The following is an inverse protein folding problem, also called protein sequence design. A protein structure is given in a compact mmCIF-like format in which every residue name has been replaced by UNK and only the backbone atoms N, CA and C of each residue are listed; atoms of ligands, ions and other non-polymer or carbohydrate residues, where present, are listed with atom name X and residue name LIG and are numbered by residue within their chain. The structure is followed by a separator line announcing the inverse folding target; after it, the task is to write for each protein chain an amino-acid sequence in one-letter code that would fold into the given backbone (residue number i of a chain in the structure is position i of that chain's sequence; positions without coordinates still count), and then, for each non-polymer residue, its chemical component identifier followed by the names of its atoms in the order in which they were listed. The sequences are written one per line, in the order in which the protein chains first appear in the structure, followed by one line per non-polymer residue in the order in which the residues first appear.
data_IF_069728890064
#
_entry.id   IF_069728890064
#
_cell.length_a   1.000
_cell.length_b   1.000
_cell.length_c   1.000
_cell.angle_alpha   90.00
_cell.angle_beta   90.00
_cell.angle_gamma   90.00
#
_symmetry.space_group_name_H-M   'P 1'
#
loop_
_entity.id
_entity.type
_entity.pdbx_description
1 polymer ?
#
# COMPACT_ATOMS: atom_id res chain seq x y z
N UNK A 1 -10.49 -3.28 -14.15
CA UNK A 1 -11.12 -3.73 -15.12
C UNK A 1 -10.10 -3.46 -16.25
N UNK A 2 -9.38 -2.79 -16.49
CA UNK A 2 -7.83 -2.61 -17.63
C UNK A 2 -7.20 -3.69 -17.70
N UNK A 3 -6.20 -3.48 -16.45
CA UNK A 3 -5.53 -4.65 -16.08
C UNK A 3 -5.67 -6.03 -16.38
N UNK A 4 -7.35 -6.43 -15.79
CA UNK A 4 -8.04 -7.91 -15.73
C UNK A 4 -8.37 -8.25 -17.47
N UNK A 5 -8.34 -7.44 -18.41
CA UNK A 5 -9.12 -7.59 -19.83
C UNK A 5 -7.36 -8.09 -20.15
N UNK A 6 -6.48 -7.38 -19.99
CA UNK A 6 -4.77 -7.34 -20.51
C UNK A 6 -4.24 -8.82 -20.49
N UNK A 7 -4.19 -8.95 -18.50
CA UNK A 7 -3.44 -9.93 -18.62
C UNK A 7 -4.28 -11.04 -17.18
N UNK A 8 -5.54 -10.99 -17.44
CA UNK A 8 -5.93 -11.78 -16.48
C UNK A 8 -5.84 -13.45 -16.78
N UNK A 9 -5.27 -13.91 -17.63
CA UNK A 9 -5.49 -14.76 -18.21
C UNK A 9 -3.83 -15.53 -17.77
N UNK A 10 -2.95 -14.48 -17.13
CA UNK A 10 -1.90 -14.82 -16.55
C UNK A 10 -1.75 -14.95 -15.14
N UNK A 11 -2.90 -14.61 -14.40
CA UNK A 11 -3.37 -14.68 -12.82
C UNK A 11 -3.85 -15.76 -12.34
N UNK A 12 -2.56 -16.69 -11.74
CA UNK A 12 -3.50 -17.37 -11.21
C UNK A 12 -3.75 -17.19 -9.39
N UNK A 13 -4.94 -17.02 -9.35
CA UNK A 13 -5.51 -16.76 -7.91
C UNK A 13 -5.64 -17.54 -7.24
N UNK A 14 -6.24 -17.47 -5.92
CA UNK A 14 -6.27 -18.71 -4.77
C UNK A 14 -4.60 -19.58 -4.64
N UNK A 15 -3.63 -18.95 -4.96
CA UNK A 15 -1.83 -19.31 -4.61
C UNK A 15 -1.89 -18.25 -3.78
N UNK A 16 -1.65 -18.87 -2.30
CA UNK A 16 -0.73 -18.31 -1.42
C UNK A 16 0.76 -19.04 -1.24
N UNK A 17 1.78 -18.26 -1.77
CA UNK A 17 3.13 -18.60 -1.97
C UNK A 17 3.87 -18.78 0.09
N UNK A 18 4.75 -19.81 -0.24
CA UNK A 18 4.49 -20.60 1.30
C UNK A 18 6.53 -20.52 1.01
N UNK A 19 6.98 -20.81 0.35
CA UNK A 19 8.42 -20.98 0.24
C UNK A 19 9.02 -20.24 -1.13
N UNK A 20 9.98 -19.88 -1.02
CA UNK A 20 10.44 -19.44 -2.37
C UNK A 20 12.52 -19.98 -2.27
N UNK A 21 12.80 -20.90 -3.37
CA UNK A 21 14.44 -21.03 -3.22
C UNK A 21 14.90 -20.55 -4.21
N UNK A 22 16.34 -19.76 -4.51
CA UNK A 22 16.97 -19.52 -5.65
C UNK A 22 17.55 -20.86 -5.81
N UNK A 23 17.56 -21.03 -7.44
CA UNK A 23 18.22 -21.92 -8.28
C UNK A 23 19.44 -20.91 -8.90
N UNK A 24 20.41 -21.77 -9.16
CA UNK A 24 21.43 -21.65 -9.83
C UNK A 24 21.23 -20.80 -11.29
N UNK A 25 19.82 -21.46 -11.67
CA UNK A 25 19.50 -20.74 -13.52
C UNK A 25 17.93 -20.30 -13.53
N UNK A 26 17.76 -20.08 -11.70
CA UNK A 26 16.32 -19.28 -11.62
C UNK A 26 15.89 -19.29 -10.29
N UNK A 27 14.10 -19.40 -10.30
CA UNK A 27 14.17 -19.11 -8.63
C UNK A 27 12.59 -20.31 -9.26
N UNK A 28 12.80 -21.07 -7.37
CA UNK A 28 11.32 -22.38 -7.43
C UNK A 28 10.65 -21.58 -6.51
N UNK A 29 9.26 -21.62 -6.81
CA UNK A 29 7.97 -20.63 -5.91
C UNK A 29 7.23 -22.00 -5.37
N UNK A 30 6.96 -22.59 -4.26
CA UNK A 30 6.07 -22.94 -3.64
C UNK A 30 4.64 -22.46 -3.29
N UNK A 31 3.71 -22.58 -3.48
CA UNK A 31 2.44 -22.01 -3.24
C UNK A 31 1.76 -23.01 -2.87
N UNK A 32 0.47 -22.95 -1.93
CA UNK A 32 -0.44 -23.44 -1.47
C UNK A 32 -1.66 -22.88 -2.30
N UNK A 33 -2.77 -23.79 -2.99
CA UNK A 33 -4.09 -23.58 -3.33
C UNK A 33 -5.22 -23.59 -2.51
N UNK A 34 -5.72 -22.42 -2.21
CA UNK A 34 -6.33 -21.93 -0.83
C UNK A 34 -7.50 -22.91 -0.97
N UNK A 35 -8.08 -23.31 -2.57
CA UNK A 35 -9.06 -24.21 -2.69
C UNK A 35 -9.26 -25.76 -2.72
N UNK A 36 -8.24 -25.98 -3.23
CA UNK A 36 -7.59 -27.55 -2.45
C UNK A 36 -6.62 -27.63 -1.23
N UNK A 37 -6.55 -26.60 -0.53
CA UNK A 37 -5.35 -26.55 0.39
C UNK A 37 -3.79 -27.83 -0.54
N UNK A 38 -3.69 -27.97 -1.13
CA UNK A 38 -3.04 -28.85 -2.35
C UNK A 38 -1.52 -27.95 -2.50
N UNK A 39 -0.34 -28.47 -2.34
CA UNK A 39 1.11 -27.47 -2.20
C UNK A 39 1.31 -27.79 -3.86
N UNK A 40 1.94 -27.00 -4.76
CA UNK A 40 2.12 -26.68 -6.03
C UNK A 40 3.35 -26.08 -6.07
N UNK A 41 4.40 -26.25 -7.10
CA UNK A 41 5.82 -26.06 -7.00
C UNK A 41 5.66 -25.44 -8.39
N UNK A 42 6.44 -23.80 -8.94
CA UNK A 42 6.56 -23.35 -10.11
C UNK A 42 8.21 -22.66 -10.60
N UNK A 43 8.43 -23.32 -11.29
CA UNK A 43 9.82 -22.43 -11.70
C UNK A 43 9.66 -21.39 -12.63
N UNK A 44 10.21 -20.47 -12.43
CA UNK A 44 10.95 -19.34 -13.41
C UNK A 44 12.77 -18.91 -13.40
N UNK A 45 12.80 -18.11 -14.60
CA UNK A 45 14.29 -17.64 -14.67
C UNK A 45 14.40 -16.49 -13.84
N UNK A 46 13.23 -15.82 -13.55
CA UNK A 46 13.25 -14.57 -12.52
C UNK A 46 12.07 -14.66 -11.71
N UNK A 47 12.21 -14.46 -11.14
CA UNK A 47 10.96 -13.86 -9.43
C UNK A 47 10.92 -12.27 -9.36
N UNK A 48 9.64 -12.00 -9.77
CA UNK A 48 9.42 -10.32 -9.21
C UNK A 48 8.75 -10.46 -8.47
N UNK A 49 8.49 -10.27 -7.10
CA UNK A 49 7.90 -10.40 -5.87
C UNK A 49 7.57 -8.82 -5.58
N UNK A 50 6.11 -8.68 -5.72
CA UNK A 50 5.43 -7.39 -5.02
C UNK A 50 4.28 -7.59 -4.07
N UNK A 51 5.06 -8.75 -2.92
CA UNK A 51 4.42 -9.15 -1.43
C UNK A 51 4.61 -8.44 -0.94
N UNK A 52 4.41 -7.69 0.26
CA UNK A 52 4.57 -6.63 1.12
C UNK A 52 5.43 -7.14 1.93
N UNK A 53 6.71 -6.21 2.37
CA UNK A 53 7.54 -6.45 2.84
C UNK A 53 7.34 -7.10 4.35
N UNK A 54 6.66 -7.09 4.98
CA UNK A 54 5.70 -7.69 5.93
C UNK A 54 5.17 -9.02 6.05
N UNK A 55 5.08 -9.17 4.59
CA UNK A 55 4.10 -10.52 4.48
C UNK A 55 5.59 -11.21 4.17
N UNK A 56 6.34 -10.78 3.05
CA UNK A 56 7.50 -11.16 2.37
C UNK A 56 9.13 -12.04 3.72
N UNK A 57 8.47 -11.08 4.71
CA UNK A 57 9.56 -11.50 5.85
C UNK A 57 9.59 -12.39 6.49
N UNK A 58 7.69 -13.09 6.53
CA UNK A 58 7.49 -14.67 7.14
C UNK A 58 7.46 -15.62 5.98
N UNK A 59 7.91 -15.85 4.76
CA UNK A 59 7.67 -16.52 4.06
C UNK A 59 9.39 -17.15 3.79
N UNK A 60 9.39 -18.39 4.31
CA UNK A 60 10.53 -19.20 4.44
C UNK A 60 11.04 -18.54 3.01
N UNK A 61 12.74 -18.55 2.60
CA UNK A 61 13.66 -18.45 1.93
C UNK A 61 14.77 -18.36 1.90
N UNK A 62 15.55 -18.94 0.78
CA UNK A 62 16.81 -18.93 0.80
C UNK A 62 17.48 -17.81 0.23
N UNK A 63 17.21 -16.42 0.52
CA UNK A 63 17.65 -15.56 -0.07
C UNK A 63 18.72 -15.11 0.87
N UNK A 64 19.37 -14.12 0.45
CA UNK A 64 20.76 -13.91 1.26
C UNK A 64 20.72 -13.28 2.45
N UNK A 65 21.35 -13.64 3.58
CA UNK A 65 21.35 -12.84 4.90
C UNK A 65 20.87 -10.92 4.76
N UNK A 66 22.10 -10.81 3.97
CA UNK A 66 21.81 -8.87 3.66
C UNK A 66 20.31 -8.97 3.31
N UNK A 67 19.91 -9.62 2.18
CA UNK A 67 18.78 -9.35 1.52
C UNK A 67 17.60 -9.55 2.63
N UNK A 68 17.21 -10.35 3.19
CA UNK A 68 16.39 -10.55 4.61
C UNK A 68 16.44 -9.57 5.39
N UNK A 69 17.83 -9.12 6.28
CA UNK A 69 17.78 -8.20 6.73
C UNK A 69 17.48 -6.59 6.33
N UNK A 70 17.36 -6.75 5.43
CA UNK A 70 16.54 -5.57 4.54
C UNK A 70 15.31 -5.49 4.04
N UNK A 71 14.82 -6.77 4.09
CA UNK A 71 12.89 -7.17 3.91
C UNK A 71 12.54 -6.99 5.17
N UNK A 72 13.04 -7.35 6.46
CA UNK A 72 12.92 -7.45 7.69
C UNK A 72 12.59 -5.82 8.41
N UNK A 73 13.46 -4.33 7.72
CA UNK A 73 13.27 -3.07 7.69
C UNK A 73 12.00 -2.64 7.54
N UNK A 74 12.01 -2.96 6.24
CA UNK A 74 10.51 -2.75 5.54
C UNK A 74 9.25 -2.35 6.53
N UNK A 75 9.04 -1.70 7.14
CA UNK A 75 7.46 -1.45 8.21
C UNK A 75 6.83 -0.68 7.05
N UNK A 76 5.46 -1.44 7.46
CA UNK A 76 4.27 -0.72 6.87
C UNK A 76 3.43 0.06 8.17
N UNK A 77 3.29 1.39 7.28
CA UNK A 77 2.39 2.38 8.43
C UNK A 77 0.83 1.63 8.38
N UNK A 78 0.41 1.93 9.77
CA UNK A 78 -0.69 1.65 9.96
C UNK A 78 -1.53 2.69 9.86
N UNK A 79 -2.83 2.46 8.85
CA UNK A 79 -3.46 3.39 8.35
C UNK A 79 -5.03 2.24 7.94
N UNK A 80 -6.21 3.35 8.48
CA UNK A 80 -7.29 3.36 8.58
C UNK A 80 -8.07 4.57 7.58
N UNK A 81 -8.80 3.78 6.70
CA UNK A 81 -9.94 4.72 6.41
C UNK A 81 -11.51 4.63 6.62
N UNK A 82 -12.68 5.17 6.83
CA UNK A 82 -13.48 5.28 6.90
C UNK A 82 -14.75 6.59 5.72
N UNK A 83 -15.40 5.83 4.94
CA UNK A 83 -15.57 6.36 4.36
C UNK A 83 -17.40 6.13 4.17
N UNK A 84 -18.26 7.54 3.81
CA UNK A 84 -19.68 6.80 3.47
C UNK A 84 -20.43 7.33 2.57
N UNK A 85 -21.15 6.80 1.70
CA UNK A 85 -21.95 7.73 0.59
C UNK A 85 -23.05 8.53 0.77
N UNK A 86 -22.76 9.69 0.71
CA UNK A 86 -24.59 10.87 0.95
C UNK A 86 -25.01 10.80 -0.05
N UNK A 87 -26.40 10.92 0.60
CA UNK A 87 -27.27 11.06 -0.48
C UNK A 87 -27.31 12.10 -1.50
N UNK A 88 -26.60 13.53 -0.69
CA UNK A 88 -26.09 14.89 -1.31
C UNK A 88 -25.35 14.98 -0.90
N UNK A 89 -24.51 16.15 -1.94
CA UNK A 89 -23.19 16.51 -2.29
C UNK A 89 -22.72 17.78 -1.24
N UNK A 90 -23.30 17.49 -0.08
CA UNK A 90 -23.56 18.58 1.09
C UNK A 90 -22.32 20.04 1.12
N UNK A 91 -21.15 19.45 0.53
CA UNK A 91 -19.86 19.91 0.78
C UNK A 91 -19.60 20.74 -0.31
N UNK A 92 -20.53 20.19 -1.40
CA UNK A 92 -19.82 21.46 -2.66
C UNK A 92 -21.35 22.64 -2.56
N UNK A 93 -22.72 21.74 -2.12
CA UNK A 93 -23.19 23.13 -2.01
C UNK A 93 -23.54 24.06 -1.18
N UNK A 94 -23.01 23.93 -0.35
CA UNK A 94 -23.17 24.21 1.24
C UNK A 94 -21.92 24.81 1.36
N UNK A 95 -20.73 24.52 1.51
CA UNK A 95 -19.38 24.72 1.68
C UNK A 95 -18.48 25.14 0.73
N UNK A 96 -19.11 24.79 -0.80
CA UNK A 96 -17.81 25.18 -2.02
C UNK A 96 -16.94 24.27 -1.77
N UNK A 97 -16.83 23.15 -0.88
CA UNK A 97 -15.66 22.48 -1.17
C UNK A 97 -15.75 21.49 -2.58
N UNK A 98 -14.71 21.99 -3.19
CA UNK A 98 -14.62 20.36 -4.60
C UNK A 98 -12.96 20.16 -5.19
N UNK A 99 -12.96 19.24 -3.53
CA UNK A 99 -11.89 18.59 -3.32
C UNK A 99 -11.02 18.79 -2.38
N UNK A 100 -9.95 18.06 -2.03
CA UNK A 100 -8.73 18.76 -1.06
C UNK A 100 -8.88 18.00 0.16
N UNK A 101 -8.33 18.50 1.82
CA UNK A 101 -8.51 17.67 2.57
C UNK A 101 -8.58 18.44 3.83
N UNK A 102 -9.57 18.72 4.64
CA UNK A 102 -9.95 18.58 5.88
C UNK A 102 -9.12 18.15 7.06
N UNK A 103 -7.97 18.96 7.89
CA UNK A 103 -7.52 18.33 8.85
C UNK A 103 -7.92 18.77 9.94
N UNK A 104 -7.92 18.01 11.21
CA UNK A 104 -8.84 18.23 12.47
C UNK A 104 -7.52 17.62 13.60
N UNK A 105 -7.61 17.80 15.09
CA UNK A 105 -7.18 17.10 16.04
C UNK A 105 -8.28 16.46 16.38
N UNK A 106 -8.36 15.63 16.25
CA UNK A 106 -9.80 13.80 16.66
C UNK A 106 -8.94 13.01 15.71
N UNK A 107 -9.41 11.92 16.28
CA UNK A 107 -9.21 10.60 15.76
C UNK A 107 -9.50 10.26 14.16
N UNK A 108 -10.11 10.86 13.37
CA UNK A 108 -10.48 11.35 12.13
C UNK A 108 -9.13 11.82 11.58
N UNK A 109 -8.21 12.41 12.30
CA UNK A 109 -7.18 13.22 11.82
C UNK A 109 -7.82 13.84 10.17
N UNK A 110 -8.12 13.02 9.30
CA UNK A 110 -8.39 13.75 7.90
C UNK A 110 -9.61 13.58 7.50
N UNK A 111 -10.08 14.48 6.57
CA UNK A 111 -11.09 14.48 5.75
C UNK A 111 -10.92 14.74 4.29
N UNK A 112 -11.29 13.66 3.35
CA UNK A 112 -10.62 13.96 1.67
C UNK A 112 -12.23 14.06 1.32
N UNK A 113 -12.21 15.45 0.67
CA UNK A 113 -13.36 15.63 -0.78
C UNK A 113 -13.12 14.91 -1.82
N UNK A 114 -14.23 14.68 -2.97
CA UNK A 114 -13.60 14.00 -4.10
C UNK A 114 -13.74 15.39 -5.15
N UNK A 115 -13.09 14.82 -5.71
CA UNK A 115 -12.85 15.93 -7.07
C UNK A 115 -13.18 15.34 -8.25
N UNK A 116 -13.85 14.24 -8.55
CA UNK A 116 -15.02 14.17 -9.73
C UNK A 116 -16.13 13.86 -9.32
N UNK A 117 -17.49 14.11 -10.29
CA UNK A 117 -18.41 14.11 -10.93
C UNK A 117 -19.75 15.06 -9.82
N UNK A 118 -18.96 16.59 -9.96
CA UNK A 118 -19.46 17.69 -9.52
C UNK A 118 -20.83 17.90 -9.58
N UNK A 119 -21.17 18.54 -8.19
CA UNK A 119 -22.82 18.71 -8.83
C UNK A 119 -23.80 17.74 -8.98
N UNK A 120 -23.39 16.24 -8.73
CA UNK A 120 -24.11 14.76 -8.73
C UNK A 120 -24.66 14.71 -7.81
N UNK A 121 -25.80 14.53 -8.01
CA UNK A 121 -26.78 14.17 -6.55
C UNK A 121 -26.04 13.78 -5.16
N UNK A 122 -25.63 12.35 -5.92
CA UNK A 122 -24.86 11.99 -5.11
C UNK A 122 -23.36 11.63 -4.78
N UNK A 123 -22.67 11.18 -3.52
CA UNK A 123 -21.31 11.61 -3.57
C UNK A 123 -20.50 10.98 -2.16
N UNK A 124 -19.71 10.10 -2.57
CA UNK A 124 -18.32 9.68 -1.98
C UNK A 124 -17.62 10.31 -1.18
N UNK A 125 -17.19 10.43 0.06
CA UNK A 125 -16.21 11.02 0.66
C UNK A 125 -15.36 10.30 1.84
N UNK A 126 -14.19 10.48 1.88
CA UNK A 126 -13.46 9.62 2.85
C UNK A 126 -13.65 10.45 4.74
N UNK A 127 -14.60 10.10 5.06
CA UNK A 127 -14.54 10.78 6.79
C UNK A 127 -13.94 10.85 7.54
N UNK A 128 -12.78 9.96 7.47
CA UNK A 128 -11.50 9.05 8.26
C UNK A 128 -10.67 8.77 7.52
N UNK A 129 -9.18 9.32 7.75
CA UNK A 129 -8.17 8.72 7.14
C UNK A 129 -6.77 9.48 8.16
N UNK A 130 -6.42 8.14 8.69
CA UNK A 130 -5.83 8.65 9.49
C UNK A 130 -4.51 7.37 9.79
N UNK A 131 -3.84 7.93 10.46
CA UNK A 131 -2.18 6.92 11.10
C UNK A 131 -1.74 6.51 12.13
N UNK A 132 -0.42 5.68 12.05
CA UNK A 132 0.07 5.60 13.61
C UNK A 132 -1.11 4.63 14.45
N UNK A 133 -1.19 5.39 15.74
CA UNK A 133 -1.77 5.41 16.91
C UNK A 133 -3.51 5.59 16.86
N UNK A 134 -3.75 6.09 15.97
CA UNK A 134 -5.55 6.72 15.84
C UNK A 134 -5.61 5.70 14.91
N UNK A 135 -5.34 5.18 13.73
CA UNK A 135 -5.34 3.98 12.11
C UNK A 135 -4.93 2.95 13.42
N UNK A 136 -4.41 2.00 14.80
CA UNK A 136 -4.28 1.08 15.20
C UNK A 136 -5.49 1.18 16.49
N UNK A 137 -5.87 2.36 16.86
CA UNK A 137 -6.82 2.49 17.79
C UNK A 137 -8.50 2.56 17.09
N UNK A 138 -8.46 2.81 16.12
CA UNK A 138 -10.13 2.35 15.05
C UNK A 138 -10.00 0.95 14.41
N UNK A 139 -8.63 0.76 14.06
CA UNK A 139 -9.11 -0.82 13.48
C UNK A 139 -8.82 -1.61 14.66
N UNK A 140 -8.46 -1.77 16.07
CA UNK A 140 -8.84 -2.19 16.78
C UNK A 140 -10.58 -2.77 17.26
N UNK A 141 -11.27 -2.13 16.71
CA UNK A 141 -12.78 -1.70 16.70
C UNK A 141 -13.70 -2.21 15.55
N UNK A 142 -14.67 -3.12 16.71
CA UNK A 142 -15.79 -3.61 15.32
C UNK A 142 -16.20 -2.34 14.13
N UNK A 143 -16.45 -2.95 13.38
CA UNK A 143 -16.43 -2.09 11.78
C UNK A 143 -17.90 -1.13 12.53
N UNK A 144 -18.74 -1.80 13.26
CA UNK A 144 -19.90 -0.47 14.18
C UNK A 144 -19.43 0.48 14.64
N UNK A 145 -18.30 0.23 15.67
CA UNK A 145 -18.11 1.02 16.62
C UNK A 145 -16.71 1.97 16.16
N UNK A 146 -16.03 1.55 14.98
CA UNK A 146 -15.36 2.47 14.01
C UNK A 146 -15.87 3.75 13.35
N UNK A 147 -17.50 3.08 12.91
CA UNK A 147 -18.10 3.84 12.24
C UNK A 147 -18.35 4.86 12.60
N UNK A 148 -18.85 4.66 14.29
CA UNK A 148 -19.91 5.26 15.22
C UNK A 148 -18.65 6.38 15.19
N UNK A 149 -17.16 5.91 15.84
CA UNK A 149 -16.04 7.15 16.71
C UNK A 149 -15.76 8.26 15.21
N UNK A 150 -15.85 7.29 14.28
CA UNK A 150 -15.30 8.14 13.11
C UNK A 150 -16.31 9.38 12.61
N UNK A 151 -17.64 8.83 13.01
CA UNK A 151 -18.86 9.86 12.54
C UNK A 151 -18.87 11.13 13.59
N UNK A 152 -18.27 10.73 14.77
CA UNK A 152 -18.43 11.95 15.94
C UNK A 152 -17.61 13.42 15.71
N UNK A 153 -16.22 12.48 15.22
CA UNK A 153 -15.15 13.03 14.41
C UNK A 153 -15.63 14.18 12.80
N UNK A 154 -16.37 13.24 12.26
CA UNK A 154 -17.06 13.62 10.89
C UNK A 154 -17.96 15.06 11.41
N UNK A 155 -19.20 14.92 12.45
CA UNK A 155 -19.50 15.82 13.13
C UNK A 155 -19.18 17.08 13.54
N UNK A 156 -18.00 17.52 13.86
CA UNK A 156 -17.19 18.47 14.54
C UNK A 156 -16.91 19.47 12.94
N UNK A 157 -16.46 18.44 11.87
CA UNK A 157 -16.32 19.42 10.92
C UNK A 157 -17.19 19.38 10.35
N UNK A 158 -18.72 18.65 9.88
CA UNK A 158 -19.38 18.68 9.08
C UNK A 158 -20.61 18.17 9.89
N UNK A 159 -21.85 19.48 10.56
CA UNK A 159 -22.99 18.73 11.35
C UNK A 159 -24.12 18.13 10.35
N UNK A 160 -23.92 17.92 9.18
CA UNK A 160 -24.72 17.39 8.78
C UNK A 160 -24.61 16.04 8.61
N UNK A 161 -23.61 15.03 8.88
CA UNK A 161 -23.05 14.07 9.44
C UNK A 161 -24.28 13.30 10.58
N UNK A 162 -25.05 14.19 11.57
CA UNK A 162 -26.49 13.81 12.32
C UNK A 162 -27.23 14.07 11.78
N UNK A 163 -27.58 13.76 10.56
CA UNK A 163 -28.62 13.40 9.87
C UNK A 163 -29.16 11.67 8.88
N UNK A 164 -28.90 11.14 9.38
CA UNK A 164 -28.92 9.52 8.66
C UNK A 164 -29.65 9.75 7.59
N UNK A 165 -30.51 10.58 6.92
CA UNK A 165 -30.84 10.28 5.86
C UNK A 165 -30.45 10.97 4.72
N UNK A 166 -29.61 12.17 5.01
CA UNK A 166 -28.52 12.70 4.59
C UNK A 166 -26.99 11.75 4.17
N UNK A 167 -26.37 11.25 5.45
CA UNK A 167 -25.31 10.68 5.41
C UNK A 167 -25.30 9.48 5.93
N UNK A 168 -26.41 8.21 5.08
CA UNK A 168 -26.79 7.21 6.14
C UNK A 168 -25.64 6.31 6.63
N UNK A 169 -26.01 6.09 8.06
CA UNK A 169 -24.47 5.14 8.23
C UNK A 169 -24.24 3.73 8.09
N UNK A 170 -25.72 3.10 7.58
CA UNK A 170 -25.80 1.60 6.58
C UNK A 170 -25.15 1.75 5.24
N UNK A 171 -24.30 3.21 4.69
CA UNK A 171 -23.88 3.42 3.67
C UNK A 171 -22.40 3.58 4.12
N UNK A 172 -21.93 3.30 5.52
CA UNK A 172 -20.50 3.48 5.63
C UNK A 172 -19.93 2.02 5.69
N UNK A 173 -18.08 2.20 5.21
CA UNK A 173 -17.43 1.87 4.88
C UNK A 173 -16.13 1.91 5.65
N UNK A 174 -15.46 0.81 5.93
CA UNK A 174 -14.03 1.13 6.79
C UNK A 174 -13.38 0.05 6.53
N UNK A 175 -11.87 0.63 6.37
CA UNK A 175 -11.02 -0.72 6.39
C UNK A 175 -9.19 -0.09 7.24
N UNK A 176 -9.12 -1.28 7.83
CA UNK A 176 -7.85 -0.81 8.72
C UNK A 176 -6.87 -2.03 8.10
N UNK A 177 -5.79 -0.87 6.90
CA UNK A 177 -4.89 -2.09 6.74
C UNK A 177 -3.93 -2.79 7.24
N UNK A 178 -3.63 -2.61 8.45
CA UNK A 178 -3.15 -3.55 9.15
C UNK A 178 -3.51 -4.70 9.35
N UNK A 179 -4.84 -5.07 9.42
CA UNK A 179 -5.67 -5.85 9.62
C UNK A 179 -5.79 -7.03 8.66
N UNK A 180 -5.86 -6.26 6.93
CA UNK A 180 -5.99 -6.83 6.13
C UNK A 180 -5.01 -7.89 6.05
N UNK A 181 -5.36 -9.24 5.65
CA UNK A 181 -4.40 -10.46 5.39
C UNK A 181 -3.55 -10.09 3.87
N UNK A 182 -2.39 -10.38 4.61
CA UNK A 182 -1.53 -10.05 3.40
C UNK A 182 -1.04 -9.11 2.84
N UNK A 183 -1.35 -7.84 3.38
CA UNK A 183 -0.73 -6.63 3.63
C UNK A 183 0.13 -6.00 4.63
N UNK A 184 -0.99 -6.19 6.04
CA UNK A 184 -0.14 -5.88 6.94
C UNK A 184 0.36 -4.55 7.17
N UNK A 185 -0.46 -3.41 6.46
CA UNK A 185 -0.29 -1.69 6.41
C UNK A 185 -0.95 -1.40 5.37
N UNK A 186 -0.84 0.03 4.78
CA UNK A 186 -1.27 0.69 4.08
C UNK A 186 0.13 0.76 3.13
N UNK A 187 1.08 1.54 3.32
CA UNK A 187 2.54 1.87 2.41
C UNK A 187 3.82 1.36 3.46
N UNK A 188 4.55 0.97 2.95
CA UNK A 188 6.08 1.03 3.89
C UNK A 188 6.65 2.89 4.18
N UNK A 189 6.94 2.76 5.75
CA UNK A 189 7.55 3.57 6.25
C UNK A 189 9.03 3.53 6.11
N UNK A 190 9.66 3.74 5.35
CA UNK A 190 11.10 3.90 5.39
C UNK A 190 11.47 4.96 6.50
N UNK A 191 11.93 4.35 7.51
CA UNK A 191 13.06 5.37 8.21
C UNK A 191 13.91 6.58 7.52
N UNK A 192 14.38 7.79 8.51
CA UNK A 192 15.63 8.38 7.77
C UNK A 192 17.45 8.39 8.45
N UNK A 193 17.45 6.72 9.03
CA UNK A 193 18.43 6.33 9.59
C UNK A 193 19.82 5.86 8.51
N UNK A 194 20.77 5.83 8.35
CA UNK A 194 21.72 5.13 7.50
C UNK A 194 21.49 3.68 7.13
N UNK A 195 20.80 2.79 8.13
CA UNK A 195 20.08 1.59 7.93
C UNK A 195 19.43 1.23 7.25
N UNK A 196 18.08 2.50 6.80
CA UNK A 196 16.76 2.13 6.54
C UNK A 196 17.62 2.78 4.98
N UNK A 197 18.54 3.66 4.86
CA UNK A 197 18.69 3.72 3.27
C UNK A 197 19.76 2.68 3.11
N UNK A 198 20.22 2.25 3.84
CA UNK A 198 21.00 0.54 2.83
C UNK A 198 20.03 0.08 2.65
N UNK A 199 19.12 -0.56 3.59
CA UNK A 199 18.25 -1.42 3.62
C UNK A 199 17.15 -1.14 2.09
N UNK A 200 16.86 -0.02 1.91
CA UNK A 200 16.20 0.33 0.56
C UNK A 200 16.74 0.08 -0.46
N UNK A 201 18.45 0.69 -0.23
CA UNK A 201 19.37 0.29 -1.59
C UNK A 201 19.85 -1.14 -2.02
N UNK A 202 19.43 -1.99 -1.21
CA UNK A 202 19.96 -3.47 -1.12
C UNK A 202 18.74 -3.75 -1.93
N UNK A 203 17.25 -3.22 -1.63
CA UNK A 203 16.32 -3.85 -1.77
C UNK A 203 15.75 -3.53 -3.80
N UNK A 204 16.70 -2.87 -3.95
CA UNK A 204 16.33 -2.29 -5.39
C UNK A 204 17.46 -2.90 -6.74
N UNK A 205 18.69 -3.43 -5.96
CA UNK A 205 19.39 -4.77 -6.42
C UNK A 205 18.74 -6.17 -6.41
N UNK A 206 18.91 -6.77 -7.61
CA UNK A 206 18.21 -8.58 -7.28
C UNK A 206 19.14 -8.68 -6.04
N UNK A 207 18.53 -9.74 -5.50
CA UNK A 207 19.50 -11.23 -4.84
C UNK A 207 19.27 -12.33 -5.65
N UNK A 208 20.43 -12.13 -6.70
CA UNK A 208 20.71 -13.03 -8.33
C UNK A 208 19.45 -13.01 -8.97
N UNK A 209 18.32 -13.67 -8.97
CA UNK A 209 17.32 -13.88 -10.08
C UNK A 209 15.60 -13.22 -9.41
N UNK A 210 16.09 -13.13 -8.01
CA UNK A 210 14.91 -12.53 -7.09
C UNK A 210 14.94 -11.28 -6.98
N UNK A 211 13.54 -10.33 -7.54
CA UNK A 211 13.43 -8.88 -7.77
C UNK A 211 12.12 -8.52 -6.78
N UNK A 212 12.56 -7.52 -5.72
CA UNK A 212 11.38 -6.97 -5.10
C UNK A 212 10.76 -5.75 -6.25
N UNK A 213 9.61 -5.50 -5.94
CA UNK A 213 8.87 -4.28 -6.52
C UNK A 213 7.61 -4.23 -6.12
N UNK A 214 7.10 -2.82 -6.52
CA UNK A 214 5.89 -2.13 -5.94
C UNK A 214 6.24 -0.61 -4.99
N UNK A 215 5.62 -0.04 -4.71
CA UNK A 215 5.71 1.30 -4.15
C UNK A 215 6.75 1.40 -2.81
N UNK A 216 6.91 0.40 -2.39
CA UNK A 216 7.64 -0.23 -1.42
C UNK A 216 8.93 0.36 -1.19
N UNK A 217 9.58 -0.29 -2.87
CA UNK A 217 10.80 0.27 -2.79
C UNK A 217 10.92 0.98 -4.46
N UNK A 218 9.75 2.37 -3.86
CA UNK A 218 10.30 3.40 -5.36
C UNK A 218 10.44 4.92 -4.37
N UNK A 219 10.63 5.58 -5.18
CA UNK A 219 10.83 7.00 -4.24
C UNK A 219 9.03 7.78 -4.20
N UNK A 220 8.07 7.23 -4.37
CA UNK A 220 7.07 7.71 -3.70
C UNK A 220 5.68 6.44 -3.32
N UNK A 221 6.36 6.40 -2.08
CA UNK A 221 5.56 5.06 -1.33
C UNK A 221 3.93 4.90 -1.47
N UNK A 222 3.28 4.73 -1.12
CA UNK A 222 1.76 4.91 -1.16
C UNK A 222 0.94 4.66 -2.36
N UNK A 223 1.95 5.23 -3.32
CA UNK A 223 1.31 5.57 -5.01
C UNK A 223 1.75 4.39 -5.89
N UNK A 224 0.45 4.56 -7.09
CA UNK A 224 0.41 3.66 -7.68
C UNK A 224 1.62 4.28 -8.82
N UNK A 225 1.69 5.08 -9.05
CA UNK A 225 3.00 5.81 -9.70
C UNK A 225 4.38 5.08 -9.26
N UNK A 226 4.47 4.95 -8.25
CA UNK A 226 5.71 4.59 -7.52
C UNK A 226 5.99 3.06 -7.78
N UNK A 227 4.86 2.17 -7.97
CA UNK A 227 4.35 1.08 -8.00
C UNK A 227 5.22 0.55 -9.33
N UNK A 228 4.37 1.41 -10.70
CA UNK A 228 5.00 1.26 -11.80
C UNK A 228 6.77 1.86 -12.02
N UNK A 229 7.15 2.80 -11.83
CA UNK A 229 8.62 2.88 -11.66
C UNK A 229 9.53 1.88 -11.17
N UNK A 230 8.67 1.41 -10.09
CA UNK A 230 9.39 0.19 -9.69
C UNK A 230 10.10 -1.49 -10.78
N UNK A 231 8.51 -1.53 -11.33
CA UNK A 231 8.30 -2.59 -12.52
C UNK A 231 8.71 -2.04 -13.10
N UNK A 232 9.42 -0.91 -13.89
CA UNK A 232 10.33 -0.61 -14.67
C UNK A 232 11.60 -0.73 -14.79
N UNK A 233 11.90 -0.06 -13.49
CA UNK A 233 13.26 -0.23 -12.73
C UNK A 233 13.56 -1.64 -13.24
N UNK A 234 13.06 -2.63 -12.39
CA UNK A 234 12.84 -4.39 -12.33
C UNK A 234 13.53 -4.70 -14.20
N UNK A 235 12.29 -4.33 -14.73
CA UNK A 235 12.42 -4.87 -16.21
C UNK A 235 13.79 -4.02 -16.72
N UNK A 236 13.99 -3.28 -16.37
CA UNK A 236 15.36 -2.36 -17.16
C UNK A 236 16.53 -3.27 -17.01
N UNK A 237 16.96 -3.51 -15.79
CA UNK A 237 17.55 -4.43 -15.47
C UNK A 237 17.63 -6.49 -16.24
N UNK A 238 16.64 -6.64 -16.13
CA UNK A 238 16.47 -7.99 -16.42
C UNK A 238 16.74 -7.93 -18.08
N UNK A 239 15.87 -6.95 -18.92
CA UNK A 239 16.13 -6.74 -19.92
C UNK A 239 17.82 -6.09 -20.57
N UNK A 240 18.36 -5.64 -19.57
CA UNK A 240 19.75 -4.73 -20.12
C UNK A 240 20.73 -5.93 -20.83
N UNK A 241 21.49 -5.79 -21.88
CA UNK A 241 22.29 -6.50 -22.96
C UNK A 241 23.77 -6.46 -21.62
N UNK A 242 24.05 -8.10 -21.34
CA UNK A 242 24.53 -8.30 -20.12
C UNK A 242 26.24 -7.48 -19.97
N UNK A 243 26.29 -6.49 -21.27
CA UNK A 243 27.55 -5.62 -21.23
C UNK A 243 27.54 -4.57 -20.64
N UNK A 244 26.23 -4.32 -20.41
CA UNK A 244 26.22 -2.98 -19.56
C UNK A 244 26.18 -2.95 -17.91
N UNK A 245 25.56 -4.29 -17.32
CA UNK A 245 25.70 -4.55 -15.90
C UNK A 245 27.33 -4.09 -15.53
N UNK A 246 28.39 -4.70 -15.90
CA UNK A 246 29.86 -4.30 -15.44
C UNK A 246 30.30 -3.11 -15.53
N UNK A 247 29.70 -1.85 -15.66
CA UNK A 247 30.02 -0.51 -15.56
C UNK A 247 29.40 0.30 -15.49
N UNK A 248 28.00 -0.18 -14.12
CA UNK A 248 27.60 1.09 -13.39
C UNK A 248 27.60 1.10 -11.67
N UNK A 249 28.83 2.25 -11.66
CA UNK A 249 28.81 2.23 -10.59
C UNK A 249 27.80 3.35 -10.15
N UNK A 250 27.45 2.99 -8.80
CA UNK A 250 26.01 3.52 -7.94
C UNK A 250 25.85 4.85 -8.09
N UNK A 251 25.54 5.48 -8.79
CA UNK A 251 25.04 6.91 -9.34
C UNK A 251 23.87 7.32 -8.11
N UNK A 252 24.91 7.94 -6.87
CA UNK A 252 24.30 9.25 -5.98
C UNK A 252 23.50 8.16 -4.93
N UNK A 253 23.94 8.90 -3.25
CA UNK A 253 23.16 8.38 -2.64
C UNK A 253 22.19 7.96 -2.61
N UNK A 254 21.21 7.04 -2.71
CA UNK A 254 19.82 6.67 -2.75
C UNK A 254 19.22 6.52 -1.09
N UNK A 255 18.58 7.75 -0.91
CA UNK A 255 17.90 8.13 0.39
C UNK A 255 16.53 7.45 0.21
N UNK A 256 16.32 7.03 0.84
CA UNK A 256 15.36 6.00 1.33
C UNK A 256 13.70 7.08 1.41
N UNK A 257 12.84 6.98 0.79
CA UNK A 257 11.90 7.92 0.91
C UNK A 257 10.65 7.63 1.95
N UNK A 258 10.85 8.71 2.92
CA UNK A 258 10.44 8.79 4.73
C UNK A 258 8.89 9.50 4.19
N UNK A 259 8.08 8.54 4.36
CA UNK A 259 6.65 8.93 4.17
C UNK A 259 6.08 10.79 5.26
N UNK A 260 7.11 10.82 6.16
CA UNK A 260 6.51 12.06 7.26
C UNK A 260 7.14 13.38 6.39
N UNK A 261 8.52 13.03 5.35
CA UNK A 261 8.93 14.47 4.59
C UNK A 261 8.04 14.45 3.77
N UNK A 262 6.73 13.63 3.06
CA UNK A 262 5.45 13.69 1.87
C UNK A 262 4.37 14.33 2.90
N UNK A 263 4.20 14.50 3.85
CA UNK A 263 3.21 15.05 4.83
C UNK A 263 3.58 16.64 5.49
N UNK A 264 4.63 16.60 5.37
CA UNK A 264 5.34 17.94 6.34
C UNK A 264 5.82 18.93 4.97
N UNK A 265 5.84 18.23 4.13
CA UNK A 265 6.28 19.49 2.72
C UNK A 265 5.43 20.44 2.44
N UNK A 266 4.39 20.90 2.95
CA UNK A 266 3.66 22.21 2.64
C UNK A 266 3.03 22.84 4.08
N UNK A 267 3.91 23.26 4.61
CA UNK A 267 3.73 24.43 5.90
C UNK A 267 3.19 25.44 5.22
#
# INVERSE_FOLDING_TARGET
EGFKRKIGKLIRYHSEVIDIRLQEAGVEVTYRDRGTGARKTTRADYCISNIPLPVLNKIPSDLSPEYKAAIARGKFANTCKVGWQGNRRFWETKDEIYGGISYIDDIITQMWYPSNDYFSQKGTLTGAYNYDAAAEKLGDMTLAKRLDEARKGAIRLHPEFQDNNLVPQALGLSIAWQNVPFQHGGWVDWGSDEADDKAYATLLAPDRRFYVVGDQVSTLPGWQEGAMMSAEHVLSQITAPKAKLLGAAPAHAVHAPSSRRLVQGRG
#
